data_IF_170033021771
#
_entry.id   IF_170033021771
#
_cell.length_a   1.000
_cell.length_b   1.000
_cell.length_c   1.000
_cell.angle_alpha   90.00
_cell.angle_beta   90.00
_cell.angle_gamma   90.00
#
_symmetry.space_group_name_H-M   'P 1'
#
loop_
_entity.id
_entity.type
_entity.pdbx_description
1 polymer ?
#
# COMPACT_ATOMS: atom_id res chain seq x y z
N UNK A 1 11.73 7.73 -8.52
CA UNK A 1 10.32 8.03 -8.78
C UNK A 1 9.21 7.23 -8.19
N UNK A 2 8.10 7.42 -8.09
CA UNK A 2 6.80 6.37 -7.76
C UNK A 2 7.17 4.68 -8.25
N UNK A 3 7.32 4.50 -9.56
CA UNK A 3 7.57 3.40 -10.08
C UNK A 3 8.58 2.79 -9.16
N UNK A 4 10.12 3.61 -8.86
CA UNK A 4 11.26 3.00 -8.37
C UNK A 4 10.49 2.40 -6.87
N UNK A 5 9.61 3.08 -5.85
CA UNK A 5 9.76 2.77 -5.09
C UNK A 5 8.44 1.66 -4.43
N UNK A 6 7.66 1.78 -5.41
CA UNK A 6 6.46 -0.05 -5.88
C UNK A 6 7.39 -0.85 -6.13
N UNK A 7 8.28 -1.02 -7.28
CA UNK A 7 9.00 -2.19 -7.20
C UNK A 7 9.72 -2.42 -6.14
N UNK A 8 10.45 -1.61 -5.47
CA UNK A 8 11.12 -1.86 -4.51
C UNK A 8 10.89 -2.61 -3.13
N UNK A 9 9.45 -1.87 -2.84
CA UNK A 9 8.61 -2.42 -1.96
C UNK A 9 7.63 -4.04 -2.34
N UNK A 10 7.28 -4.26 -3.82
CA UNK A 10 7.02 -5.65 -4.18
C UNK A 10 8.02 -6.44 -3.74
N UNK A 11 9.31 -6.63 -3.78
CA UNK A 11 10.95 -7.00 -3.69
C UNK A 11 10.75 -7.61 -1.85
N UNK A 12 10.47 -6.03 -1.27
CA UNK A 12 11.01 -6.42 0.22
C UNK A 12 9.69 -7.24 0.93
N UNK A 13 8.48 -7.48 -0.01
CA UNK A 13 7.11 -8.16 0.50
C UNK A 13 7.54 -9.33 0.37
N UNK A 14 8.25 -9.48 -0.69
CA UNK A 14 8.81 -11.32 -1.58
C UNK A 14 9.80 -11.69 -0.41
N UNK A 15 10.67 -11.03 0.16
CA UNK A 15 11.39 -11.36 0.63
C UNK A 15 10.83 -11.19 2.35
N UNK A 16 10.36 -10.72 2.80
CA UNK A 16 9.73 -10.89 4.23
C UNK A 16 8.60 -12.72 3.90
N UNK A 17 8.44 -12.78 3.44
CA UNK A 17 7.25 -13.87 2.47
C UNK A 17 8.11 -15.10 2.27
N UNK A 18 8.92 -14.65 2.04
CA UNK A 18 10.06 -16.38 1.64
C UNK A 18 10.97 -16.42 3.16
N UNK A 19 10.92 -15.51 4.10
CA UNK A 19 11.44 -15.63 5.13
C UNK A 19 10.43 -16.44 6.19
N UNK A 20 9.26 -15.84 6.30
CA UNK A 20 8.26 -16.86 6.92
C UNK A 20 7.89 -17.64 6.52
N UNK A 21 7.58 -18.06 5.32
CA UNK A 21 7.54 -19.46 4.78
C UNK A 21 8.46 -19.92 5.06
N UNK A 22 9.32 -19.93 5.23
CA UNK A 22 10.82 -20.84 5.00
C UNK A 22 11.02 -21.90 3.78
N UNK A 23 10.18 -20.78 2.65
CA UNK A 23 10.27 -21.22 1.28
C UNK A 23 10.37 -20.70 0.12
N UNK A 24 10.60 -20.41 -1.40
CA UNK A 24 10.70 -19.94 -2.14
C UNK A 24 9.47 -20.52 -2.99
N UNK A 25 8.48 -21.47 -2.84
CA UNK A 25 7.91 -22.24 -3.08
C UNK A 25 6.35 -20.85 -3.56
N UNK A 26 6.00 -20.78 -5.12
CA UNK A 26 4.77 -19.99 -5.04
C UNK A 26 3.59 -19.97 -4.24
N UNK A 27 2.87 -21.13 -3.98
CA UNK A 27 2.04 -21.33 -3.57
C UNK A 27 1.98 -21.03 -2.10
N UNK A 28 3.21 -21.21 -0.97
CA UNK A 28 3.46 -20.73 0.19
C UNK A 28 3.61 -19.55 0.31
N UNK A 29 4.18 -18.71 -0.70
CA UNK A 29 4.70 -17.04 -0.93
C UNK A 29 2.91 -16.81 -0.73
N UNK A 30 2.24 -17.14 -2.11
CA UNK A 30 0.82 -16.49 -1.95
C UNK A 30 0.02 -16.75 -0.83
N UNK A 31 -0.16 -17.56 0.20
CA UNK A 31 -0.29 -17.71 1.09
C UNK A 31 0.55 -16.87 2.39
N UNK A 32 1.25 -16.87 2.62
CA UNK A 32 2.10 -15.77 3.45
C UNK A 32 1.54 -14.18 3.05
N UNK A 33 1.98 -13.95 1.68
CA UNK A 33 1.41 -12.52 1.21
C UNK A 33 -0.04 -12.16 1.69
N UNK A 34 -0.74 -13.17 1.99
CA UNK A 34 -2.15 -12.64 1.85
C UNK A 34 -2.43 -12.12 3.41
N UNK A 35 -2.86 -10.52 3.57
CA UNK A 35 -3.11 -9.70 4.88
C UNK A 35 -1.01 -9.82 5.32
N UNK A 36 -0.28 -9.64 5.32
CA UNK A 36 0.81 -9.69 5.18
C UNK A 36 1.79 -8.03 5.56
N UNK A 37 1.68 -7.96 7.10
CA UNK A 37 2.26 -6.06 6.99
C UNK A 37 3.68 -6.37 7.19
N UNK A 38 4.57 -5.66 6.71
CA UNK A 38 5.65 -5.49 6.67
C UNK A 38 6.42 -3.48 7.23
N UNK A 39 7.71 -3.77 8.01
CA UNK A 39 8.34 -2.77 8.03
C UNK A 39 8.66 -1.88 6.43
N UNK A 40 8.30 -0.48 6.42
CA UNK A 40 8.92 0.02 4.64
C UNK A 40 8.88 1.65 4.97
N UNK A 41 9.65 2.19 4.58
CA UNK A 41 10.10 3.65 4.86
C UNK A 41 8.88 4.22 3.85
N UNK A 42 8.66 3.48 2.97
CA UNK A 42 7.02 4.34 2.05
C UNK A 42 6.13 4.20 3.01
N UNK A 43 5.43 3.55 3.93
CA UNK A 43 4.44 3.74 4.77
C UNK A 43 4.41 5.04 5.75
N UNK A 44 3.15 4.94 5.77
CA UNK A 44 2.74 6.59 6.53
C UNK A 44 2.96 6.90 7.94
N UNK A 45 2.94 5.43 8.17
CA UNK A 45 3.49 5.18 9.66
C UNK A 45 4.43 4.56 10.03
N UNK A 46 5.23 3.85 8.69
CA UNK A 46 6.38 3.40 8.67
C UNK A 46 6.23 1.45 8.61
N UNK A 47 4.92 1.49 7.88
CA UNK A 47 4.43 0.08 7.80
C UNK A 47 3.73 0.32 6.41
N UNK A 48 3.30 -1.28 5.49
CA UNK A 48 2.38 -1.65 4.56
C UNK A 48 1.86 -2.75 4.59
N UNK A 49 1.02 -2.88 4.21
CA UNK A 49 -0.04 -3.98 4.35
C UNK A 49 -0.35 -4.48 2.77
N UNK A 50 -0.46 -5.90 2.66
CA UNK A 50 -1.12 -6.21 1.52
C UNK A 50 -2.51 -6.95 2.23
N UNK A 51 -3.35 -6.24 1.06
CA UNK A 51 -4.73 -6.74 2.01
C UNK A 51 -4.87 -7.99 1.59
N UNK A 52 -6.34 -8.74 2.57
CA UNK A 52 -6.18 -10.36 2.67
C UNK A 52 -7.06 -10.23 1.65
N UNK A 53 -8.65 -9.25 1.35
CA UNK A 53 -9.82 -9.12 0.36
C UNK A 53 -9.43 -9.30 -1.26
N UNK A 54 -8.22 -8.33 -1.43
CA UNK A 54 -7.65 -8.39 -2.50
C UNK A 54 -6.11 -8.33 -3.65
N UNK A 55 -5.50 -8.41 -2.71
CA UNK A 55 -3.78 -8.57 -2.33
C UNK A 55 -3.24 -7.04 -2.87
N UNK A 56 -4.26 -5.71 -2.68
CA UNK A 56 -3.60 -4.53 -2.70
C UNK A 56 -2.61 -4.07 -1.96
N UNK A 57 -1.73 -3.40 -2.24
CA UNK A 57 -0.98 -2.95 -1.25
C UNK A 57 -1.43 -1.42 -0.50
N UNK A 58 -1.72 -1.48 0.59
CA UNK A 58 -2.20 -0.25 1.53
C UNK A 58 -1.41 0.07 2.75
N UNK A 59 -1.41 1.58 3.15
CA UNK A 59 -0.55 1.91 3.95
C UNK A 59 0.36 2.43 3.98
N UNK A 60 1.07 2.86 2.46
CA UNK A 60 1.88 3.79 2.38
C UNK A 60 1.44 5.20 2.40
N UNK A 61 2.30 5.99 2.31
CA UNK A 61 2.28 7.76 2.50
C UNK A 61 1.63 7.97 1.00
N UNK A 62 0.68 8.69 1.24
CA UNK A 62 -0.17 9.27 0.28
C UNK A 62 -0.55 10.78 0.76
N UNK A 63 -0.83 11.79 -0.33
CA UNK A 63 -1.13 12.89 -0.25
C UNK A 63 -1.56 13.34 -1.32
N UNK A 64 -2.16 15.21 -1.47
CA UNK A 64 -2.21 15.87 -2.49
C UNK A 64 -1.87 17.40 -2.66
N UNK A 65 -1.50 17.87 -3.22
CA UNK A 65 -1.65 19.13 -3.51
C UNK A 65 -1.52 20.12 -4.33
N UNK A 66 -1.97 21.29 -4.34
CA UNK A 66 -2.06 22.30 -5.39
C UNK A 66 -0.79 22.18 -6.35
N UNK A 67 -0.65 21.71 -7.29
CA UNK A 67 1.04 21.87 -8.63
C UNK A 67 0.92 23.15 -9.19
N UNK A 68 2.16 23.58 -9.01
CA UNK A 68 2.88 25.25 -9.85
C UNK A 68 3.61 24.77 -10.65
N UNK A 69 3.91 25.98 -11.32
CA UNK A 69 5.08 25.59 -12.92
C UNK A 69 6.72 25.61 -12.26
N UNK A 70 7.01 26.21 -11.17
CA UNK A 70 7.93 26.67 -10.56
C UNK A 70 8.31 25.63 -9.03
N UNK A 71 9.34 25.53 -8.80
CA UNK A 71 9.90 25.09 -7.28
C UNK A 71 9.30 25.64 -6.43
N UNK A 72 8.47 25.15 -5.43
CA UNK A 72 8.90 23.80 -4.78
C UNK A 72 7.95 23.12 -5.61
N UNK A 73 7.26 23.16 -6.69
CA UNK A 73 6.66 22.38 -7.76
C UNK A 73 4.90 22.08 -7.45
N UNK A 74 5.14 21.92 -5.67
CA UNK A 74 3.61 21.60 -4.84
C UNK A 74 3.34 22.45 -3.76
N UNK A 75 2.36 23.03 -3.67
CA UNK A 75 1.66 23.55 -2.33
C UNK A 75 0.87 22.50 -1.97
N UNK A 76 0.13 22.79 0.00
CA UNK A 76 -0.77 23.17 0.22
C UNK A 76 -0.61 21.67 0.52
N UNK A 77 0.77 21.05 0.89
CA UNK A 77 0.16 19.40 0.52
C UNK A 77 -0.13 18.86 2.01
N UNK A 78 -1.50 18.09 1.35
CA UNK A 78 -1.85 17.34 2.80
C UNK A 78 -2.20 15.70 2.99
N UNK A 79 -1.72 15.13 3.71
CA UNK A 79 -1.62 13.59 3.66
C UNK A 79 -2.44 13.41 3.90
N UNK A 80 -3.04 12.31 3.29
CA UNK A 80 -3.82 11.27 3.10
C UNK A 80 -4.13 10.38 4.07
N UNK A 81 -5.42 10.06 4.88
CA UNK A 81 -5.73 9.62 5.62
C UNK A 81 -6.60 8.12 5.47
N UNK A 82 -5.75 6.84 5.57
CA UNK A 82 -6.34 5.68 5.31
C UNK A 82 -7.29 5.06 5.58
N UNK A 83 -8.14 5.13 7.04
CA UNK A 83 -9.04 4.81 7.50
C UNK A 83 -10.26 5.62 6.94
N UNK A 84 -10.03 6.94 6.62
CA UNK A 84 -11.54 7.77 5.55
C UNK A 84 -11.33 7.29 4.58
N UNK A 85 -10.33 6.60 3.71
CA UNK A 85 -10.29 6.05 2.78
C UNK A 85 -10.57 4.68 2.46
N UNK A 86 -10.76 4.19 3.85
CA UNK A 86 -11.79 2.46 3.81
C UNK A 86 -12.93 2.84 3.83
N UNK A 87 -12.92 3.88 4.93
CA UNK A 87 -14.53 3.82 5.32
C UNK A 87 -15.62 4.62 3.66
N UNK A 88 -14.72 5.29 2.95
CA UNK A 88 -15.66 6.19 1.87
C UNK A 88 -15.98 4.39 0.67
N UNK A 89 -14.49 3.67 0.82
CA UNK A 89 -14.80 2.68 0.12
C UNK A 89 -15.48 1.60 0.17
N UNK A 90 -15.82 1.39 1.42
CA UNK A 90 -17.05 0.12 1.91
C UNK A 90 -18.16 1.06 1.50
N UNK A 91 -18.43 2.59 1.88
CA UNK A 91 -19.80 3.00 1.15
C UNK A 91 -19.96 3.05 -0.24
N UNK A 92 -19.23 3.04 -1.01
CA UNK A 92 -19.16 3.22 -2.16
C UNK A 92 -19.21 1.75 -3.08
N UNK A 93 -18.68 1.05 -1.93
CA UNK A 93 -18.96 -0.87 -2.89
C UNK A 93 -20.15 -1.03 -2.24
N UNK A 94 -20.54 -0.76 -0.97
CA UNK A 94 -22.29 -0.78 -0.53
C UNK A 94 -23.26 -0.24 -1.33
N UNK A 95 -22.79 1.02 -1.86
CA UNK A 95 -23.60 1.91 -2.66
C UNK A 95 -23.81 1.15 -4.34
N UNK A 96 -23.08 0.78 -4.78
CA UNK A 96 -22.98 -0.54 -6.22
C UNK A 96 -22.96 -1.41 -5.85
N UNK A 97 -23.90 -2.28 -4.90
CA UNK A 97 -24.08 -3.56 -4.63
C UNK A 97 -22.98 -4.61 -4.51
N UNK A 98 -21.74 -4.27 -4.21
CA UNK A 98 -20.03 -4.90 -4.34
C UNK A 98 -20.63 -5.57 -2.55
N UNK A 99 -20.68 -6.42 -2.26
CA UNK A 99 -20.31 -6.77 -0.81
C UNK A 99 -18.52 -7.63 -0.61
#
# INVERSE_FOLDING_TARGET
>A
TNWSWQNATAVMFLNEAAKKANSTDGKKLAEVLTGLTIKCPFGADGTVTMRADDRTLVGYAIGWGTTIPQEPYVLDMKAGDWKTIFELEAEWKKSKGYT
#
